data_IF_859978061394
#
_entry.id   IF_859978061394
#
_cell.length_a   1.000
_cell.length_b   1.000
_cell.length_c   1.000
_cell.angle_alpha   90.00
_cell.angle_beta   90.00
_cell.angle_gamma   90.00
#
_symmetry.space_group_name_H-M   'P 1'
#
loop_
_entity.id
_entity.type
_entity.pdbx_description
1 polymer ?
#
# COMPACT_ATOMS: atom_id res chain seq x y z
N UNK A 1 -0.34 -25.65 -17.49
CA UNK A 1 -1.69 -25.33 -17.14
C UNK A 1 -2.17 -25.81 -16.30
N UNK A 2 -2.55 -27.11 -15.74
CA UNK A 2 -3.06 -27.72 -14.76
C UNK A 2 -3.11 -26.90 -12.97
N UNK A 3 -1.69 -26.47 -12.46
CA UNK A 3 -1.72 -25.72 -11.38
C UNK A 3 -2.05 -24.58 -11.16
N UNK A 4 -2.51 -23.79 -12.13
CA UNK A 4 -2.38 -22.09 -12.31
C UNK A 4 -4.05 -22.31 -12.31
N UNK A 5 -4.85 -23.28 -13.07
CA UNK A 5 -6.49 -23.06 -12.93
C UNK A 5 -6.75 -24.04 -11.57
N UNK A 6 -5.97 -24.64 -10.57
CA UNK A 6 -6.44 -25.62 -9.23
C UNK A 6 -6.02 -24.36 -8.51
N UNK A 7 -5.33 -23.69 -8.65
CA UNK A 7 -5.38 -22.56 -7.45
C UNK A 7 -6.90 -21.67 -7.16
N UNK A 8 -7.42 -20.97 -8.85
CA UNK A 8 -8.00 -20.06 -9.35
C UNK A 8 -9.11 -20.72 -8.98
N UNK A 9 -9.46 -22.36 -9.05
CA UNK A 9 -10.72 -22.62 -8.55
C UNK A 9 -10.92 -22.86 -6.84
N UNK A 10 -10.01 -22.77 -5.87
CA UNK A 10 -9.77 -22.45 -4.70
C UNK A 10 -9.67 -21.56 -3.50
N UNK A 11 -9.46 -20.21 -4.94
CA UNK A 11 -9.64 -19.17 -4.15
C UNK A 11 -10.24 -18.09 -4.71
N UNK A 12 -11.38 -17.57 -3.61
CA UNK A 12 -12.44 -16.84 -4.10
C UNK A 12 -11.99 -15.80 -5.20
N UNK A 13 -13.02 -15.66 -6.21
CA UNK A 13 -12.59 -14.62 -7.42
C UNK A 13 -12.91 -13.46 -6.66
N UNK A 14 -11.89 -12.08 -6.93
CA UNK A 14 -11.86 -11.26 -6.38
C UNK A 14 -11.27 -10.16 -7.65
N UNK A 15 -11.76 -8.73 -7.74
CA UNK A 15 -11.02 -7.84 -8.50
C UNK A 15 -12.25 -7.82 -9.95
N UNK A 16 -13.40 -8.42 -9.61
CA UNK A 16 -14.59 -8.29 -10.57
C UNK A 16 -15.40 -7.03 -10.52
N UNK A 17 -14.73 -6.02 -10.00
CA UNK A 17 -15.69 -4.85 -9.81
C UNK A 17 -15.29 -4.39 -11.56
N UNK A 18 -16.06 -3.26 -11.89
CA UNK A 18 -16.93 -3.46 -13.17
C UNK A 18 -15.26 -1.74 -13.35
N UNK A 19 -15.30 -1.69 -14.67
CA UNK A 19 -14.15 -1.05 -15.05
C UNK A 19 -13.99 0.44 -14.74
N UNK A 20 -14.94 1.31 -14.81
CA UNK A 20 -15.15 2.63 -13.66
C UNK A 20 -15.13 2.86 -12.62
N UNK A 21 -15.96 1.13 -11.85
CA UNK A 21 -16.21 1.61 -10.91
C UNK A 21 -14.55 1.25 -9.82
N UNK A 22 -14.00 0.45 -10.91
CA UNK A 22 -12.39 0.20 -10.12
C UNK A 22 -11.67 1.43 -10.45
N UNK A 23 -11.90 2.42 -11.50
CA UNK A 23 -10.98 3.69 -11.60
C UNK A 23 -11.54 4.37 -11.00
N UNK A 24 -12.50 4.50 -10.34
CA UNK A 24 -13.04 5.42 -9.41
C UNK A 24 -12.41 4.98 -7.66
N UNK A 25 -12.22 4.16 -7.56
CA UNK A 25 -11.76 3.57 -6.00
C UNK A 25 -10.08 3.57 -6.28
N UNK A 26 -9.51 3.35 -7.59
CA UNK A 26 -8.13 3.61 -7.66
C UNK A 26 -7.53 4.74 -7.21
N UNK A 27 -8.42 5.42 -8.38
CA UNK A 27 -7.83 7.34 -8.27
C UNK A 27 -7.88 7.24 -7.00
N UNK A 28 -8.68 7.27 -5.98
CA UNK A 28 -8.89 7.78 -4.35
C UNK A 28 -7.87 7.20 -3.89
N UNK A 29 -7.60 6.13 -3.95
CA UNK A 29 -6.39 5.27 -3.15
C UNK A 29 -5.17 5.75 -3.72
N UNK A 30 -4.87 6.11 -5.16
CA UNK A 30 -3.64 6.89 -5.47
C UNK A 30 -3.32 8.11 -4.99
N UNK A 31 -4.75 8.65 -4.85
CA UNK A 31 -4.75 10.40 -4.38
C UNK A 31 -4.12 10.38 -2.77
N UNK A 32 -4.61 9.03 -2.24
CA UNK A 32 -4.16 8.77 -0.64
C UNK A 32 -2.69 8.15 -0.55
N UNK A 33 -2.25 7.85 -1.21
CA UNK A 33 -0.89 7.04 -1.57
C UNK A 33 -0.21 8.75 -1.97
N UNK A 34 -0.42 9.85 -3.15
CA UNK A 34 0.18 10.96 -3.05
C UNK A 34 0.13 11.96 -1.62
N UNK A 35 -1.15 11.80 -1.11
CA UNK A 35 -1.01 12.36 0.16
C UNK A 35 -0.22 12.21 1.52
N UNK A 36 -0.37 10.50 1.67
CA UNK A 36 0.43 9.87 2.34
C UNK A 36 1.89 10.24 2.33
N UNK A 37 2.27 10.09 1.32
CA UNK A 37 4.30 10.55 0.59
C UNK A 37 4.43 11.87 0.95
N UNK A 38 3.65 12.96 0.61
CA UNK A 38 2.82 14.53 0.87
C UNK A 38 3.42 14.71 2.17
N UNK A 39 2.44 13.79 3.09
CA UNK A 39 3.03 14.06 4.74
C UNK A 39 3.87 13.23 5.06
N UNK A 40 4.26 12.35 4.77
CA UNK A 40 5.39 11.65 5.52
C UNK A 40 6.80 12.68 5.36
N UNK A 41 6.78 13.14 4.09
CA UNK A 41 7.78 13.78 3.16
C UNK A 41 7.72 15.41 3.75
N UNK A 42 6.93 15.84 4.74
CA UNK A 42 6.57 17.43 5.01
C UNK A 42 6.66 17.04 6.53
N UNK A 43 6.74 15.84 7.53
CA UNK A 43 6.78 15.83 8.59
C UNK A 43 8.23 15.24 8.61
N UNK A 44 8.95 14.62 7.86
CA UNK A 44 10.41 14.04 8.10
C UNK A 44 11.58 15.93 8.01
N UNK A 45 11.08 17.11 7.16
CA UNK A 45 11.09 18.04 7.06
C UNK A 45 11.09 18.89 8.46
N UNK A 46 9.72 18.41 8.65
CA UNK A 46 9.92 19.91 10.11
C UNK A 46 10.34 19.21 11.32
N UNK A 47 10.55 17.88 11.33
CA UNK A 47 11.21 17.33 12.49
C UNK A 47 12.31 17.05 12.49
N UNK A 48 13.17 17.86 11.30
CA UNK A 48 14.31 17.86 11.62
C UNK A 48 15.55 16.83 11.20
N UNK A 49 14.76 15.77 10.31
CA UNK A 49 15.24 14.70 10.11
C UNK A 49 15.79 15.65 8.33
N UNK A 50 17.06 16.16 8.21
CA UNK A 50 17.18 16.99 7.29
C UNK A 50 18.05 16.70 5.85
N UNK A 51 18.68 14.76 6.27
CA UNK A 51 19.71 14.26 5.20
C UNK A 51 19.11 12.63 4.90
N UNK A 52 20.06 11.88 4.47
CA UNK A 52 19.60 10.87 4.14
C UNK A 52 18.12 9.97 4.37
N UNK A 53 17.55 10.17 5.41
CA UNK A 53 16.11 9.47 5.96
C UNK A 53 15.16 10.18 5.21
N UNK A 54 15.11 11.45 4.85
CA UNK A 54 13.99 12.15 4.54
C UNK A 54 13.78 11.68 3.26
N UNK A 55 14.87 11.81 2.26
CA UNK A 55 15.36 11.33 0.66
C UNK A 55 14.70 9.54 1.02
N UNK A 56 15.01 8.78 1.42
CA UNK A 56 14.98 7.21 1.81
C UNK A 56 13.42 7.28 2.05
N UNK A 57 12.39 8.07 3.00
CA UNK A 57 11.12 8.33 2.39
C UNK A 57 10.79 8.60 1.18
N UNK A 58 10.77 9.56 0.52
CA UNK A 58 10.63 10.09 -0.64
C UNK A 58 10.83 8.75 -1.38
N UNK A 59 11.68 8.09 -1.48
CA UNK A 59 12.48 7.44 -2.41
C UNK A 59 11.63 6.19 -2.71
N UNK A 60 11.12 6.02 -1.45
CA UNK A 60 9.94 4.39 -1.47
C UNK A 60 9.06 4.70 -1.64
N UNK A 61 8.25 5.75 -1.71
CA UNK A 61 6.86 6.35 -1.69
C UNK A 61 6.41 6.58 -3.11
N UNK A 62 7.67 7.75 -3.61
CA UNK A 62 7.35 8.11 -5.30
C UNK A 62 6.98 7.39 -6.54
N UNK A 63 8.32 6.13 -6.31
CA UNK A 63 8.28 5.49 -7.76
C UNK A 63 6.77 4.18 -7.32
N UNK A 64 6.17 4.51 -6.41
CA UNK A 64 5.10 3.44 -5.96
C UNK A 64 3.52 4.24 -6.38
N UNK A 65 3.94 5.19 -6.16
CA UNK A 65 2.30 6.55 -6.43
C UNK A 65 2.63 6.86 -8.17
N UNK A 66 3.84 6.96 -8.33
CA UNK A 66 3.61 6.88 -9.88
C UNK A 66 3.66 6.08 -10.45
N UNK A 67 4.29 4.72 -10.49
CA UNK A 67 3.81 3.34 -10.70
C UNK A 67 2.18 3.24 -10.74
N UNK A 68 1.50 3.47 -9.76
CA UNK A 68 0.04 2.91 -9.34
C UNK A 68 -0.46 3.91 -10.35
N UNK A 69 -0.13 5.18 -10.46
CA UNK A 69 -1.01 5.99 -11.45
C UNK A 69 -0.70 6.12 -12.81
N UNK A 70 0.02 4.81 -12.92
CA UNK A 70 0.41 4.59 -14.72
C UNK A 70 -0.89 4.39 -15.08
N UNK A 71 -0.77 4.73 -16.57
CA UNK A 71 -1.84 3.88 -17.29
C UNK A 71 -1.27 3.26 -18.51
N UNK A 72 0.36 3.12 -18.33
CA UNK A 72 1.17 1.32 -18.86
C UNK A 72 0.93 0.49 -18.23
N UNK A 73 0.45 0.27 -17.09
CA UNK A 73 0.65 -0.82 -16.40
C UNK A 73 -0.79 -1.42 -16.55
N UNK A 74 -1.04 -2.93 -16.37
CA UNK A 74 -2.35 -3.48 -16.35
C UNK A 74 -2.39 -3.17 -14.51
N UNK A 75 -4.25 -3.03 -14.79
CA UNK A 75 -4.86 -2.78 -13.48
C UNK A 75 -4.48 -3.95 -12.30
N UNK A 76 -4.44 -4.95 -12.20
CA UNK A 76 -3.87 -5.44 -11.34
C UNK A 76 -1.95 -5.19 -10.80
N UNK A 77 -1.56 -4.86 -11.56
CA UNK A 77 0.01 -4.28 -11.30
C UNK A 77 -0.26 -3.29 -10.67
N UNK A 78 -1.35 -1.89 -10.89
CA UNK A 78 -1.70 -0.85 -10.83
C UNK A 78 -2.01 -0.79 -9.34
N UNK A 79 -3.20 -1.98 -9.14
CA UNK A 79 -3.92 -2.30 -7.50
C UNK A 79 -2.58 -2.70 -6.77
N UNK A 80 -2.19 -3.63 -6.96
CA UNK A 80 -1.08 -4.41 -6.32
C UNK A 80 0.15 -3.37 -5.67
N UNK A 81 0.47 -2.37 -6.61
CA UNK A 81 1.90 -1.14 -6.76
C UNK A 81 1.25 -0.17 -5.16
N UNK A 82 -0.26 0.10 -5.71
CA UNK A 82 -1.05 1.07 -4.74
C UNK A 82 -0.60 0.74 -3.34
N UNK A 83 -1.61 -0.25 -3.23
CA UNK A 83 -1.48 -1.49 -2.09
C UNK A 83 -0.29 -1.51 -1.11
N UNK A 84 0.36 -1.59 -1.71
CA UNK A 84 2.02 -1.88 -1.25
C UNK A 84 2.61 -0.44 -0.74
N UNK A 85 2.64 0.34 -2.02
CA UNK A 85 2.39 1.76 -1.51
C UNK A 85 1.93 2.37 -0.41
N UNK A 86 0.56 2.25 0.02
CA UNK A 86 -0.56 2.54 1.50
C UNK A 86 0.21 2.00 2.53
N UNK A 87 0.53 0.46 2.29
CA UNK A 87 1.18 -0.55 3.46
C UNK A 87 2.84 0.08 3.61
N UNK A 88 3.36 0.85 2.88
CA UNK A 88 4.47 1.10 3.10
C UNK A 88 4.34 2.35 3.48
N UNK A 89 3.74 3.34 3.18
CA UNK A 89 3.21 4.62 4.04
C UNK A 89 2.89 4.19 5.50
N UNK A 90 2.38 3.39 5.79
CA UNK A 90 1.71 2.93 6.95
C UNK A 90 3.06 2.60 8.12
N UNK A 91 3.74 0.99 7.30
CA UNK A 91 5.41 1.24 7.98
C UNK A 91 6.15 2.38 8.05
N UNK A 92 6.40 3.23 6.89
CA UNK A 92 7.22 4.34 7.48
C UNK A 92 6.45 5.53 8.74
N UNK A 93 5.35 5.66 8.11
CA UNK A 93 4.65 6.42 9.75
C UNK A 93 4.79 5.90 10.87
N UNK A 94 4.76 4.65 11.05
CA UNK A 94 5.26 4.03 12.60
C UNK A 94 7.19 4.35 13.12
N UNK A 95 7.73 3.88 11.97
CA UNK A 95 8.85 4.18 12.25
C UNK A 95 9.11 5.77 12.50
N UNK A 96 8.63 6.55 11.84
CA UNK A 96 8.44 8.10 11.88
C UNK A 96 8.22 8.70 13.49
N UNK A 97 6.88 7.77 13.66
CA UNK A 97 6.61 7.99 15.02
C UNK A 97 7.42 7.33 16.49
N UNK A 98 8.36 6.90 16.03
CA UNK A 98 9.19 6.00 17.21
C UNK A 98 8.49 4.50 17.68
N UNK A 99 7.77 3.89 16.33
CA UNK A 99 7.12 2.91 17.09
C UNK A 99 6.13 2.72 18.37
N UNK A 100 5.34 3.66 18.40
CA UNK A 100 4.59 4.10 19.53
C UNK A 100 3.60 3.22 18.54
N UNK A 101 2.93 2.26 19.98
CA UNK A 101 1.66 1.30 19.72
C UNK A 101 0.84 1.64 19.14
N UNK A 102 0.50 2.81 18.83
CA UNK A 102 -0.80 3.68 18.28
C UNK A 102 -0.43 3.98 16.70
N UNK A 103 0.86 4.13 17.03
CA UNK A 103 0.87 4.40 15.10
C UNK A 103 0.73 2.94 14.34
N UNK A 104 0.79 1.96 14.83
CA UNK A 104 0.55 0.66 14.26
C UNK A 104 -0.95 0.69 14.08
N UNK A 105 -2.02 1.39 14.83
CA UNK A 105 -3.30 1.33 14.06
C UNK A 105 -3.39 1.89 12.51
N UNK A 106 -2.75 2.64 11.74
CA UNK A 106 -2.68 3.14 10.87
C UNK A 106 -2.70 1.54 9.70
N UNK A 107 -2.32 0.35 9.90
CA UNK A 107 -2.33 -0.75 9.06
C UNK A 107 -3.74 -1.02 9.21
N UNK A 108 -4.34 -1.26 10.19
CA UNK A 108 -5.92 -1.65 9.96
C UNK A 108 -6.42 -0.78 9.46
N UNK A 109 -6.42 0.54 9.18
CA UNK A 109 -7.18 1.43 8.82
C UNK A 109 -6.65 1.26 7.11
N UNK A 110 -5.43 1.30 6.75
CA UNK A 110 -5.05 0.64 5.60
C UNK A 110 -5.46 -0.82 5.03
N UNK A 111 -5.83 -1.46 5.51
CA UNK A 111 -6.35 -3.40 5.30
C UNK A 111 -7.14 -2.66 5.09
N UNK A 112 -8.46 -1.86 5.61
CA UNK A 112 -10.21 -1.80 5.55
C UNK A 112 -9.96 -1.01 4.31
N UNK A 113 -9.31 0.06 4.23
CA UNK A 113 -9.30 0.65 3.20
C UNK A 113 -8.98 0.07 1.88
N UNK A 114 -8.12 -0.95 1.91
CA UNK A 114 -8.08 -1.86 0.51
C UNK A 114 -8.67 -2.90 0.04
N UNK A 115 -9.49 -2.87 1.32
CA UNK A 115 -10.83 -4.03 0.96
C UNK A 115 -11.89 -3.32 -0.32
N UNK A 116 -11.89 -1.99 -0.11
CA UNK A 116 -12.76 -1.51 -1.44
C UNK A 116 -11.74 -1.60 -3.03
N UNK A 117 -10.65 -2.94 -3.27
CA UNK A 117 -10.36 -3.23 -4.40
C UNK A 117 -11.63 -4.57 -4.47
N UNK A 118 -12.53 -5.49 -3.66
CA UNK A 118 -12.84 -6.30 -3.74
C UNK A 118 -12.11 -7.58 -4.13
N UNK A 119 -10.95 -7.69 -3.84
CA UNK A 119 -10.14 -8.36 -4.77
C UNK A 119 -9.00 -9.56 -3.09
N UNK A 120 -9.26 -10.12 -3.32
CA UNK A 120 -8.61 -11.17 -2.39
C UNK A 120 -6.92 -11.47 -2.24
N UNK A 121 -6.19 -11.36 -3.95
CA UNK A 121 -5.33 -10.72 -3.65
C UNK A 121 -4.81 -9.99 -3.44
N UNK A 122 -5.57 -8.75 -3.23
CA UNK A 122 -4.65 -7.90 -2.14
C UNK A 122 -4.81 -7.91 -0.95
N UNK A 123 -5.94 -8.45 -0.19
CA UNK A 123 -6.23 -9.12 0.93
C UNK A 123 -5.05 -9.90 1.12
N UNK A 124 -4.87 -10.85 0.51
CA UNK A 124 -3.50 -11.51 1.05
C UNK A 124 -2.32 -10.98 1.46
N UNK A 125 -1.87 -9.70 0.46
CA UNK A 125 -0.82 -9.54 0.02
C UNK A 125 -0.48 -8.01 1.17
N UNK A 126 -2.04 -7.90 1.97
CA UNK A 126 -2.08 -6.85 2.77
C UNK A 126 -1.42 -7.85 4.21
N UNK A 127 -2.22 -8.82 4.33
CA UNK A 127 -1.62 -9.53 5.33
C UNK A 127 -0.39 -10.13 5.16
N UNK A 128 -0.07 -10.74 4.61
CA UNK A 128 1.60 -10.64 4.16
C UNK A 128 2.22 -9.84 4.05
N UNK A 129 2.17 -8.50 4.02
CA UNK A 129 3.01 -7.53 3.76
C UNK A 129 3.22 -7.54 5.78
N UNK A 130 1.86 -7.08 6.40
CA UNK A 130 1.84 -6.65 7.73
C UNK A 130 2.51 -8.03 8.87
N UNK A 131 2.50 -9.63 8.33
CA UNK A 131 2.93 -10.34 9.29
C UNK A 131 4.53 -10.39 8.79
N UNK A 132 5.26 -10.18 7.31
CA UNK A 132 6.72 -9.54 7.36
C UNK A 132 7.00 -8.43 8.48
N UNK A 133 6.09 -7.13 8.31
CA UNK A 133 6.47 -5.85 8.89
C UNK A 133 6.68 -6.58 10.48
N UNK A 134 5.28 -7.03 11.35
CA UNK A 134 5.44 -7.16 12.26
C UNK A 134 5.96 -8.47 13.08
N UNK A 135 6.28 -9.25 12.52
CA UNK A 135 5.87 -10.84 13.11
C UNK A 135 7.85 -10.88 12.50
N UNK A 136 8.30 -10.17 11.66
CA UNK A 136 9.53 -11.02 11.59
C UNK A 136 10.42 -9.65 12.02
N UNK A 137 9.82 -8.39 11.38
CA UNK A 137 11.05 -6.85 11.67
C UNK A 137 10.72 -6.58 13.39
N UNK A 138 9.92 -6.99 13.70
CA UNK A 138 9.13 -6.40 15.39
C UNK A 138 9.20 -4.96 15.09
N UNK A 139 8.72 -4.75 14.38
CA UNK A 139 8.18 -2.91 14.09
C UNK A 139 7.24 -2.26 13.86
#
# INVERSE_FOLDING_TARGET
>A
MEVRQLLRNRVPSGGELPPAEWERRHRSLTRLLWLAAGILAAFSFISGYRDAHALLHIAALLPLAFAAASTKLSRLLRTMICSVGLLTAAALGVHVAGGVTEAHFSFFVVVVLLTVYEDWTVFALAVGYTLLHHGVLGM
#
